data_IF_191415915778
#
_entry.id   IF_191415915778
#
_cell.length_a   1.000
_cell.length_b   1.000
_cell.length_c   1.000
_cell.angle_alpha   90.00
_cell.angle_beta   90.00
_cell.angle_gamma   90.00
#
_symmetry.space_group_name_H-M   'P 1'
#
loop_
_entity.id
_entity.type
_entity.pdbx_description
1 polymer ?
#
# COMPACT_ATOMS: atom_id res chain seq x y z
N UNK A 1 -6.88 -2.03 11.41
CA UNK A 1 -7.57 -1.01 10.57
C UNK A 1 -7.57 -0.73 9.46
N UNK A 2 -8.58 -0.49 8.04
CA UNK A 2 -8.10 -0.53 6.78
C UNK A 2 -8.18 1.07 6.14
N UNK A 3 -7.00 1.52 5.81
CA UNK A 3 -7.35 2.99 5.60
C UNK A 3 -7.21 2.86 4.19
N UNK A 4 -8.45 3.57 3.17
CA UNK A 4 -8.58 3.78 1.94
C UNK A 4 -8.62 5.22 1.67
N UNK A 5 -7.32 6.01 0.73
CA UNK A 5 -7.47 7.49 0.52
C UNK A 5 -7.16 7.52 -1.35
N UNK A 6 -7.30 8.52 -1.85
CA UNK A 6 -6.88 8.89 -3.16
C UNK A 6 -5.46 9.61 -3.00
N UNK A 7 -4.70 9.48 -4.20
CA UNK A 7 -2.88 9.95 -4.37
C UNK A 7 -2.57 10.54 -4.67
N UNK A 8 -3.29 11.90 -4.75
CA UNK A 8 -2.51 12.83 -5.47
C UNK A 8 -1.03 13.29 -5.37
N UNK A 9 -0.42 12.77 -4.15
CA UNK A 9 1.22 12.98 -3.72
C UNK A 9 2.04 11.99 -3.26
N UNK A 10 2.69 10.99 -3.49
CA UNK A 10 3.16 10.04 -3.43
C UNK A 10 3.75 10.03 -2.43
N UNK A 11 4.57 11.10 -1.60
CA UNK A 11 4.52 11.17 -0.65
C UNK A 11 3.61 11.92 0.45
N UNK A 12 3.42 12.77 0.74
CA UNK A 12 2.68 13.25 1.67
C UNK A 12 1.47 12.59 2.24
N UNK A 13 0.57 12.25 1.11
CA UNK A 13 -0.63 11.44 1.40
C UNK A 13 0.07 9.92 2.59
N UNK A 14 0.57 9.32 2.20
CA UNK A 14 1.25 8.06 3.48
C UNK A 14 1.63 8.82 4.61
N UNK A 15 2.09 10.31 4.52
CA UNK A 15 2.86 10.96 5.44
C UNK A 15 2.02 11.51 7.05
N UNK A 16 1.03 11.70 6.25
CA UNK A 16 -0.20 12.31 6.79
C UNK A 16 -0.70 10.97 7.60
N UNK A 17 -0.95 9.84 6.98
CA UNK A 17 -1.72 8.82 7.22
C UNK A 17 -0.99 8.13 8.67
N UNK A 18 0.48 8.10 8.74
CA UNK A 18 1.45 7.59 9.57
C UNK A 18 1.25 8.78 10.95
N UNK A 19 0.56 9.81 10.09
CA UNK A 19 1.00 10.69 11.50
C UNK A 19 -0.58 10.92 12.00
N UNK A 20 -1.38 10.17 11.46
CA UNK A 20 -3.00 10.99 12.17
C UNK A 20 -3.78 9.35 12.71
N UNK A 21 -3.04 8.35 11.98
CA UNK A 21 -3.70 6.52 12.46
C UNK A 21 -3.88 6.51 13.51
N UNK A 22 -3.38 7.52 14.40
CA UNK A 22 -3.24 6.91 15.96
C UNK A 22 -2.61 5.61 16.49
N UNK A 23 -1.76 4.58 15.64
CA UNK A 23 -1.20 3.19 15.61
C UNK A 23 -0.07 3.35 14.36
N UNK A 24 0.64 2.08 14.66
CA UNK A 24 1.56 2.08 13.10
C UNK A 24 0.61 1.50 12.33
N UNK A 25 1.22 2.23 11.05
CA UNK A 25 0.89 2.03 10.06
C UNK A 25 1.39 1.39 9.13
N UNK A 26 1.09 0.29 7.95
CA UNK A 26 1.85 -0.25 7.17
C UNK A 26 1.39 0.35 5.39
N UNK A 27 2.35 1.25 4.90
CA UNK A 27 1.97 1.46 3.71
C UNK A 27 1.81 0.00 2.56
N UNK A 28 0.87 0.53 0.83
CA UNK A 28 1.45 -0.61 0.11
C UNK A 28 1.68 0.19 -0.68
N UNK A 29 3.43 -0.24 -1.34
CA UNK A 29 3.99 0.56 -2.02
C UNK A 29 4.01 -0.24 -3.15
N UNK A 30 4.63 0.51 -4.15
CA UNK A 30 4.65 -0.13 -5.78
C UNK A 30 6.51 -0.94 -5.82
N UNK A 31 6.05 -2.38 -5.72
CA UNK A 31 7.98 -2.81 -5.73
C UNK A 31 8.86 -2.13 -5.90
N UNK A 32 9.03 -1.99 -7.62
CA UNK A 32 10.10 -1.20 -7.26
C UNK A 32 10.85 -0.27 -6.39
N UNK A 33 10.00 0.21 -5.55
CA UNK A 33 10.37 1.42 -4.58
C UNK A 33 11.46 0.90 -3.82
N UNK A 34 11.15 -0.31 -3.37
CA UNK A 34 12.27 -1.09 -2.45
C UNK A 34 13.08 -1.02 -2.96
N UNK A 35 13.70 -1.38 -4.44
CA UNK A 35 14.91 -1.38 -4.53
C UNK A 35 15.95 -0.35 -4.52
N UNK A 36 15.18 0.82 -4.49
CA UNK A 36 16.16 2.06 -4.32
C UNK A 36 16.54 2.23 -3.09
N UNK A 37 18.06 2.56 -2.87
CA UNK A 37 18.41 2.70 -1.45
C UNK A 37 17.87 3.63 -0.49
N UNK A 38 17.71 4.72 -0.91
CA UNK A 38 16.98 5.67 0.34
C UNK A 38 16.03 5.03 0.66
N UNK A 39 14.60 5.44 -0.60
CA UNK A 39 13.52 5.02 -0.48
C UNK A 39 12.67 4.19 -0.20
N UNK A 40 13.73 2.69 -0.76
CA UNK A 40 13.40 1.40 0.11
C UNK A 40 14.18 1.18 1.34
N UNK A 41 14.96 1.44 1.24
CA UNK A 41 15.42 1.27 3.57
C UNK A 41 14.55 2.32 4.04
N UNK A 42 13.91 3.23 4.03
CA UNK A 42 12.50 4.39 4.74
C UNK A 42 11.38 3.27 4.52
N UNK A 43 11.24 2.68 3.23
CA UNK A 43 9.81 1.58 3.45
C UNK A 43 10.15 0.48 4.33
N UNK A 44 11.12 -0.17 4.24
CA UNK A 44 11.18 -1.59 5.11
C UNK A 44 11.02 -1.40 6.60
N UNK A 45 12.04 0.33 7.17
CA UNK A 45 12.01 0.87 8.30
C UNK A 45 10.32 1.05 8.65
N UNK A 46 9.49 1.56 7.57
CA UNK A 46 8.28 1.76 8.09
C UNK A 46 7.35 0.65 7.99
N UNK A 47 7.64 -0.72 7.61
CA UNK A 47 6.84 -1.56 7.50
C UNK A 47 6.00 -1.72 6.15
N UNK A 48 6.48 -1.37 5.39
CA UNK A 48 5.91 -1.14 3.90
C UNK A 48 5.76 -2.47 3.62
N UNK A 49 4.48 -2.43 2.64
CA UNK A 49 3.92 -3.98 1.98
C UNK A 49 4.47 -4.21 0.06
N UNK A 50 5.02 -4.60 -0.48
CA UNK A 50 5.55 -4.17 -1.89
C UNK A 50 4.49 -4.69 -2.70
N UNK A 51 3.80 -3.96 -3.61
CA UNK A 51 2.78 -3.95 -4.23
C UNK A 51 3.29 -4.18 -5.84
N UNK A 52 2.92 -5.78 -6.50
CA UNK A 52 3.70 -6.10 -7.80
C UNK A 52 2.54 -6.37 -8.44
N UNK A 53 2.47 -4.71 -9.24
CA UNK A 53 1.91 -4.16 -10.38
C UNK A 53 1.77 -5.30 -12.20
N UNK A 54 1.03 -5.46 -12.60
CA UNK A 54 0.88 -6.08 -14.34
C UNK A 54 1.60 -5.07 -14.82
N UNK A 55 1.68 -3.39 -14.73
CA UNK A 55 2.82 -2.76 -15.66
C UNK A 55 3.99 -2.62 -15.79
N UNK A 56 4.39 -3.08 -14.04
CA UNK A 56 6.02 -3.12 -13.83
C UNK A 56 6.84 -4.59 -14.57
N UNK A 57 5.99 -5.42 -13.80
CA UNK A 57 6.36 -7.31 -14.17
C UNK A 57 5.21 -7.93 -14.25
N UNK A 58 4.60 -8.34 -15.39
CA UNK A 58 3.15 -9.34 -14.91
C UNK A 58 3.80 -10.77 -14.48
N UNK A 59 5.16 -10.92 -14.30
CA UNK A 59 5.70 -12.28 -13.91
C UNK A 59 5.46 -12.64 -12.23
N UNK A 60 5.72 -11.26 -12.25
CA UNK A 60 6.13 -10.76 -10.12
C UNK A 60 4.31 -10.88 -9.91
N UNK A 61 3.18 -10.96 -10.46
CA UNK A 61 2.24 -10.71 -10.08
C UNK A 61 1.85 -11.60 -8.16
N UNK A 62 2.34 -12.71 -8.67
CA UNK A 62 2.09 -14.17 -8.18
C UNK A 62 2.41 -13.79 -6.32
N UNK A 63 3.84 -12.68 -6.61
CA UNK A 63 4.55 -12.37 -4.88
C UNK A 63 3.12 -11.75 -4.30
N UNK A 64 2.35 -11.01 -4.76
CA UNK A 64 1.23 -10.02 -4.19
C UNK A 64 0.36 -11.17 -3.17
N UNK A 65 0.34 -12.58 -3.01
CA UNK A 65 -0.29 -13.42 -2.66
C UNK A 65 0.29 -13.50 -1.31
N UNK A 66 1.59 -13.26 -0.90
CA UNK A 66 2.30 -12.94 0.15
C UNK A 66 2.28 -11.16 0.67
N UNK A 67 1.81 -10.72 -0.18
CA UNK A 67 1.34 -9.29 0.21
C UNK A 67 -0.04 -8.87 0.92
N UNK A 68 -0.92 -9.95 1.10
CA UNK A 68 -2.11 -9.52 1.27
C UNK A 68 -2.17 -10.90 2.77
N UNK A 69 -1.59 -11.87 2.49
CA UNK A 69 -1.02 -12.24 3.92
C UNK A 69 -0.34 -11.27 4.59
N UNK A 70 0.37 -10.67 4.51
CA UNK A 70 1.01 -9.74 5.51
C UNK A 70 0.24 -8.62 5.75
N UNK A 71 -0.45 -7.98 5.20
CA UNK A 71 -1.30 -7.47 4.92
C UNK A 71 -2.18 -7.54 6.27
N UNK A 72 -3.35 -9.11 6.10
CA UNK A 72 -3.84 -9.33 6.62
C UNK A 72 -3.54 -9.68 8.34
N UNK A 73 -2.15 -10.61 8.47
CA UNK A 73 -1.78 -10.08 9.70
C UNK A 73 -1.16 -8.89 10.28
N UNK A 74 -0.65 -7.98 9.41
CA UNK A 74 -0.93 -6.72 10.29
C UNK A 74 -2.26 -6.02 11.12
N UNK A 75 -2.94 -6.37 10.29
CA UNK A 75 -4.57 -5.85 10.44
C UNK A 75 -4.85 -6.45 11.86
N UNK A 76 -4.49 -7.74 11.99
CA UNK A 76 -4.89 -8.73 13.10
C UNK A 76 -3.98 -7.94 14.25
N UNK A 77 -2.71 -8.01 14.00
CA UNK A 77 -2.12 -8.02 15.15
C UNK A 77 -2.56 -5.87 15.51
N UNK A 78 -3.34 -5.31 15.02
CA UNK A 78 -3.80 -4.11 15.19
C UNK A 78 -3.34 -3.00 14.74
N UNK A 79 -2.13 -3.36 13.89
CA UNK A 79 -1.94 -2.08 12.79
C UNK A 79 -2.92 -1.45 11.83
N UNK A 80 -2.36 -0.78 11.48
CA UNK A 80 -3.35 -0.22 10.43
C UNK A 80 -2.62 -0.46 8.82
N UNK A 81 -3.32 -0.45 7.89
CA UNK A 81 -2.96 -0.62 6.57
C UNK A 81 -2.90 0.17 5.86
N UNK A 82 -2.24 1.02 4.66
CA UNK A 82 -2.52 2.31 4.00
C UNK A 82 -2.87 1.64 2.41
N UNK A 83 -3.85 2.05 1.98
CA UNK A 83 -3.76 1.33 0.37
C UNK A 83 -4.49 2.49 -0.14
N UNK A 84 -4.14 3.19 -1.76
CA UNK A 84 -4.52 3.88 -2.54
C UNK A 84 -4.92 3.14 -3.83
N UNK A 85 -6.53 2.73 -3.65
CA UNK A 85 -6.68 1.92 -4.72
C UNK A 85 -6.48 2.40 -6.47
N UNK A 86 -5.87 3.53 -6.39
CA UNK A 86 -5.85 4.54 -7.67
C UNK A 86 -3.99 3.26 -8.54
N UNK A 87 -3.74 2.38 -7.87
CA UNK A 87 -2.22 2.22 -7.83
C UNK A 87 -1.34 2.92 -8.66
N UNK A 88 -1.45 3.63 -8.81
CA UNK A 88 -0.70 5.50 -9.00
C UNK A 88 -0.86 6.45 -8.71
N UNK A 89 -0.03 7.41 -8.50
CA UNK A 89 -0.04 8.81 -7.97
C UNK A 89 -0.16 9.63 -9.49
N UNK A 90 -1.33 10.47 -9.56
CA UNK A 90 -1.71 11.72 -10.65
C UNK A 90 -1.77 12.98 -9.91
N UNK A 91 -1.74 13.85 -11.29
CA UNK A 91 -2.50 15.39 -10.40
C UNK A 91 -3.17 15.75 -10.76
N UNK A 92 -4.00 14.70 -11.54
CA UNK A 92 -5.81 14.72 -12.14
C UNK A 92 -6.30 15.62 -11.19
N UNK A 93 -7.61 15.96 -11.37
CA UNK A 93 -8.65 16.12 -10.59
C UNK A 93 -9.60 15.14 -10.55
N UNK A 94 -9.62 14.19 -11.33
CA UNK A 94 -10.79 13.02 -11.27
C UNK A 94 -9.63 11.98 -11.07
N UNK A 95 -10.79 11.00 -9.86
CA UNK A 95 -10.65 9.60 -9.56
C UNK A 95 -10.03 8.67 -10.69
N UNK A 96 -8.66 7.91 -10.60
CA UNK A 96 -8.28 6.95 -11.80
C UNK A 96 -8.79 5.57 -11.04
N UNK A 97 -9.37 4.84 -12.49
CA UNK A 97 -10.19 3.46 -12.45
C UNK A 97 -9.13 3.22 -10.90
N UNK A 98 -10.26 2.04 -9.24
CA UNK A 98 -9.83 2.08 -8.86
C UNK A 98 -9.46 0.63 -8.67
N UNK A 99 -8.96 -0.12 -8.24
CA UNK A 99 -8.60 -1.72 -8.33
C UNK A 99 -9.29 -2.35 -6.61
N UNK A 100 -9.49 -3.56 -7.29
CA UNK A 100 -10.14 -4.26 -5.97
C UNK A 100 -9.48 -4.67 -4.56
N UNK A 101 -8.01 -4.32 -4.39
CA UNK A 101 -7.12 -5.06 -3.78
C UNK A 101 -7.59 -4.66 -2.64
N UNK A 102 -7.81 -3.25 -2.44
CA UNK A 102 -8.61 -2.77 -0.85
C UNK A 102 -9.90 -3.78 0.13
N UNK A 103 -10.42 -3.99 -1.29
CA UNK A 103 -12.43 -4.83 -0.86
C UNK A 103 -11.41 -5.98 -0.54
N UNK A 104 -10.88 -6.94 -1.16
CA UNK A 104 -9.96 -8.27 -0.99
C UNK A 104 -9.37 -8.06 0.61
N UNK A 105 -8.33 -6.95 0.47
CA UNK A 105 -7.71 -6.94 1.86
C UNK A 105 -8.68 -7.27 3.15
N UNK A 106 -10.16 -6.37 2.80
CA UNK A 106 -11.00 -6.35 3.99
C UNK A 106 -11.73 -7.59 4.04
N UNK A 107 -12.45 -8.04 3.12
CA UNK A 107 -12.91 -9.65 2.61
C UNK A 107 -11.80 -10.38 3.53
N UNK A 108 -11.00 -10.80 3.58
CA UNK A 108 -9.77 -11.91 3.96
C UNK A 108 -9.67 -11.50 4.83
N UNK A 109 -9.63 -10.48 5.84
CA UNK A 109 -9.57 -10.29 6.93
C UNK A 109 -10.41 -10.20 8.15
N UNK A 110 -11.58 -10.49 7.74
CA UNK A 110 -12.76 -11.09 8.50
C UNK A 110 -12.40 -11.90 8.64
#
# INVERSE_FOLDING_TARGET
>A
MLITANHPNALIDPLVVFQTAGRPSRPLAKAPLFDQLIVGTALRALGGLPVYRKQDDPKLMHLNDRTFDAAIDALHAGSAVQIYPEGQSHSEPSLTPIRTGAARIALLAE
#
